data_IF_077813088384
#
_entry.id   IF_077813088384
#
_cell.length_a   1.000
_cell.length_b   1.000
_cell.length_c   1.000
_cell.angle_alpha   90.00
_cell.angle_beta   90.00
_cell.angle_gamma   90.00
#
_symmetry.space_group_name_H-M   'P 1'
#
loop_
_entity.id
_entity.type
_entity.pdbx_description
1 polymer ?
#
# COMPACT_ATOMS: atom_id res chain seq x y z
N UNK A 1 40.19 4.04 -46.11
CA UNK A 1 39.90 4.35 -44.97
C UNK A 1 38.48 4.84 -45.21
N UNK A 2 37.31 3.86 -45.05
CA UNK A 2 36.01 3.54 -45.78
C UNK A 2 35.41 4.28 -44.58
N UNK A 3 34.65 5.45 -44.94
CA UNK A 3 33.52 6.46 -44.01
C UNK A 3 32.57 6.07 -44.37
N UNK A 4 31.99 4.78 -44.30
CA UNK A 4 30.53 4.79 -44.71
C UNK A 4 29.66 6.03 -43.80
N UNK A 5 29.34 6.23 -44.75
CA UNK A 5 27.60 7.37 -44.08
C UNK A 5 26.77 6.12 -43.14
N UNK A 6 26.74 7.06 -42.46
CA UNK A 6 25.44 6.85 -41.33
C UNK A 6 23.78 7.41 -41.89
N UNK A 7 23.40 6.05 -42.35
CA UNK A 7 22.31 6.33 -43.21
C UNK A 7 21.32 6.64 -41.65
N UNK A 8 20.76 7.82 -40.91
CA UNK A 8 19.60 7.55 -40.29
C UNK A 8 18.49 7.27 -40.72
N UNK A 9 17.69 5.49 -40.45
CA UNK A 9 16.77 5.45 -40.64
C UNK A 9 16.15 6.29 -40.39
N UNK A 10 14.76 7.03 -40.94
CA UNK A 10 13.59 7.77 -40.11
C UNK A 10 12.58 7.14 -39.27
N UNK A 11 13.19 6.91 -38.00
CA UNK A 11 12.82 6.31 -37.20
C UNK A 11 11.08 6.83 -36.96
N UNK A 12 10.08 6.79 -37.82
CA UNK A 12 8.57 6.77 -37.20
C UNK A 12 8.18 5.99 -36.21
N UNK A 13 8.97 6.29 -34.97
CA UNK A 13 8.21 5.56 -34.15
C UNK A 13 6.49 6.39 -33.72
N UNK A 14 5.45 5.94 -34.43
CA UNK A 14 4.98 6.11 -34.15
C UNK A 14 3.84 5.63 -32.57
N UNK A 15 4.41 7.23 -32.08
CA UNK A 15 3.77 7.41 -30.41
C UNK A 15 2.24 6.82 -30.42
N UNK A 16 1.82 6.04 -29.99
CA UNK A 16 0.07 5.90 -29.46
C UNK A 16 -0.40 6.55 -28.50
N UNK A 17 -0.62 7.33 -29.43
CA UNK A 17 -2.01 8.42 -28.52
C UNK A 17 -3.34 8.36 -27.81
N UNK A 18 -3.04 7.90 -26.66
CA UNK A 18 -3.87 7.27 -25.37
C UNK A 18 -4.90 8.95 -25.81
N UNK A 19 -5.80 9.10 -25.98
CA UNK A 19 -7.17 9.61 -25.82
C UNK A 19 -7.03 10.08 -24.22
N UNK A 20 -7.16 9.28 -23.81
CA UNK A 20 -7.69 9.39 -22.19
C UNK A 20 -6.42 10.48 -21.45
N UNK A 21 -5.46 10.09 -22.11
CA UNK A 21 -4.08 11.60 -21.19
C UNK A 21 -4.48 12.81 -22.34
N UNK A 22 -4.58 12.64 -23.39
CA UNK A 22 -5.01 13.91 -23.97
C UNK A 22 -6.13 14.48 -23.65
N UNK A 23 -7.18 14.17 -22.89
CA UNK A 23 -8.43 14.86 -22.29
C UNK A 23 -8.26 15.25 -21.01
N UNK A 24 -7.40 14.06 -20.22
CA UNK A 24 -6.58 15.13 -18.80
C UNK A 24 -5.69 16.43 -19.24
N UNK A 25 -4.90 16.54 -20.25
CA UNK A 25 -4.25 18.11 -20.13
C UNK A 25 -5.43 18.80 -20.63
N UNK A 26 -6.23 18.55 -22.23
CA UNK A 26 -7.30 19.20 -22.34
C UNK A 26 -8.10 19.96 -21.45
N UNK A 27 -8.50 18.56 -20.36
CA UNK A 27 -9.18 19.69 -18.99
C UNK A 27 -8.38 20.26 -18.67
N UNK A 28 -7.08 20.01 -18.03
CA UNK A 28 -6.04 21.58 -17.23
C UNK A 28 -5.75 22.54 -18.08
N UNK A 29 -5.94 22.56 -19.22
CA UNK A 29 -5.84 23.73 -20.03
C UNK A 29 -7.37 24.36 -19.85
N UNK A 30 -8.47 23.89 -19.99
CA UNK A 30 -9.51 24.88 -19.95
C UNK A 30 -9.52 25.14 -18.60
N UNK A 31 -9.70 24.35 -17.95
CA UNK A 31 -9.26 24.92 -16.27
C UNK A 31 -8.38 26.43 -16.37
N UNK A 32 -7.48 25.96 -16.72
CA UNK A 32 -6.34 27.26 -16.62
C UNK A 32 -6.86 28.59 -17.14
N UNK A 33 -7.55 28.21 -18.40
CA UNK A 33 -7.96 29.44 -19.73
C UNK A 33 -9.04 29.67 -19.05
N UNK A 34 -10.32 29.15 -17.59
CA UNK A 34 -11.26 29.38 -17.43
C UNK A 34 -10.97 30.60 -16.17
N UNK A 35 -10.19 29.56 -15.28
CA UNK A 35 -10.06 30.48 -14.19
C UNK A 35 -8.55 31.26 -14.09
N UNK A 36 -8.02 31.59 -14.87
CA UNK A 36 -6.83 32.49 -15.14
C UNK A 36 -5.99 32.26 -14.07
N UNK A 37 -5.61 31.09 -13.20
CA UNK A 37 -4.61 30.51 -12.09
C UNK A 37 -3.41 30.30 -12.55
N UNK A 38 -2.47 30.68 -11.90
CA UNK A 38 -0.88 30.13 -12.63
C UNK A 38 -1.08 28.46 -12.31
N UNK A 39 -0.30 27.60 -13.17
CA UNK A 39 -0.27 26.37 -13.16
C UNK A 39 0.57 26.08 -12.07
N UNK A 40 1.63 26.69 -11.37
CA UNK A 40 1.75 26.44 -9.86
C UNK A 40 0.70 26.18 -8.52
N UNK A 41 -0.50 27.02 -9.19
CA UNK A 41 -1.42 26.88 -7.93
C UNK A 41 -2.36 26.10 -8.56
N UNK A 42 -3.07 25.81 -9.65
CA UNK A 42 -3.96 25.27 -10.41
C UNK A 42 -3.40 23.57 -10.40
N UNK A 43 -2.42 23.12 -10.33
CA UNK A 43 -1.70 21.78 -10.00
C UNK A 43 -2.50 21.26 -8.92
N UNK A 44 -1.77 22.17 -7.47
CA UNK A 44 -2.09 21.82 -6.17
C UNK A 44 -3.51 21.40 -6.15
N UNK A 45 -4.39 22.56 -6.39
CA UNK A 45 -6.34 22.90 -6.10
C UNK A 45 -6.81 21.95 -6.68
N UNK A 46 -6.63 21.40 -8.46
CA UNK A 46 -7.22 20.46 -8.66
C UNK A 46 -6.64 19.29 -7.76
N UNK A 47 -5.43 18.81 -7.91
CA UNK A 47 -5.37 17.78 -7.22
C UNK A 47 -5.82 17.62 -5.77
N UNK A 48 -6.28 18.46 -5.02
CA UNK A 48 -6.86 18.67 -3.15
C UNK A 48 -8.45 18.03 -3.86
N UNK A 49 -8.95 18.90 -4.87
CA UNK A 49 -10.44 18.82 -5.39
C UNK A 49 -10.58 17.42 -5.94
N UNK A 50 -9.54 16.92 -6.54
CA UNK A 50 -10.38 15.46 -7.42
C UNK A 50 -10.21 14.40 -6.13
N UNK A 51 -8.83 14.43 -5.45
CA UNK A 51 -9.07 13.53 -4.07
C UNK A 51 -9.55 13.87 -3.16
N UNK A 52 -10.59 14.73 -2.87
CA UNK A 52 -11.35 15.12 -1.62
C UNK A 52 -12.74 14.35 -2.64
N UNK A 53 -13.10 14.66 -3.69
CA UNK A 53 -13.90 14.24 -4.44
C UNK A 53 -14.08 12.51 -4.68
N UNK A 54 -12.87 11.93 -5.07
CA UNK A 54 -12.77 10.87 -5.95
C UNK A 54 -12.20 9.74 -4.75
N UNK A 55 -11.21 10.01 -3.58
CA UNK A 55 -10.74 9.54 -2.87
C UNK A 55 -11.11 9.56 -1.33
N UNK A 56 -11.51 10.66 -1.17
CA UNK A 56 -11.52 10.87 0.59
C UNK A 56 -12.56 9.58 1.23
N UNK A 57 -14.13 9.78 0.19
CA UNK A 57 -15.23 8.92 0.70
C UNK A 57 -14.67 7.28 0.91
N UNK A 58 -14.21 7.14 -0.34
CA UNK A 58 -13.62 5.73 -0.08
C UNK A 58 -12.57 5.81 1.27
N UNK A 59 -11.48 6.32 1.28
CA UNK A 59 -10.67 6.31 2.27
C UNK A 59 -11.24 6.03 3.96
N UNK A 60 -12.67 7.24 3.59
CA UNK A 60 -13.21 7.29 4.67
C UNK A 60 -13.93 5.77 5.23
N UNK A 61 -14.50 5.22 3.80
CA UNK A 61 -15.27 3.65 3.81
C UNK A 61 -14.36 2.70 4.45
N UNK A 62 -13.11 2.84 3.91
CA UNK A 62 -11.93 1.81 4.31
C UNK A 62 -11.59 1.95 5.48
N UNK A 63 -11.61 3.13 6.25
CA UNK A 63 -11.15 3.32 7.71
C UNK A 63 -12.23 2.60 8.36
N UNK A 64 -13.18 3.21 8.60
CA UNK A 64 -14.67 2.19 9.09
C UNK A 64 -14.19 1.30 9.61
N UNK A 65 -14.39 0.39 8.02
CA UNK A 65 -14.24 -1.24 7.80
C UNK A 65 -13.09 -1.67 8.54
N UNK A 66 -11.79 -1.01 8.63
CA UNK A 66 -10.79 -1.62 9.06
C UNK A 66 -10.56 -1.59 10.38
N UNK A 67 -11.38 -0.62 11.24
CA UNK A 67 -11.48 -0.86 12.54
C UNK A 67 -12.41 -1.35 13.06
N UNK A 68 -13.31 -1.68 12.24
CA UNK A 68 -14.58 -3.06 12.28
C UNK A 68 -13.32 -4.46 12.37
N UNK A 69 -13.03 -4.32 11.41
CA UNK A 69 -12.35 -5.57 11.08
C UNK A 69 -11.22 -5.70 12.34
N UNK A 70 -10.72 -4.53 12.77
CA UNK A 70 -10.03 -4.60 13.63
C UNK A 70 -10.26 -5.11 15.53
N UNK A 71 -11.67 -4.98 15.61
CA UNK A 71 -12.17 -5.34 16.92
C UNK A 71 -12.76 -6.83 16.84
N UNK A 72 -12.65 -7.52 15.54
CA UNK A 72 -13.35 -8.59 14.94
C UNK A 72 -12.44 -9.69 15.47
N UNK A 73 -10.72 -9.11 14.75
CA UNK A 73 -9.68 -9.65 14.50
C UNK A 73 -9.06 -10.13 16.21
N UNK A 74 -9.18 -8.91 17.19
CA UNK A 74 -9.21 -9.17 18.82
C UNK A 74 -9.65 -10.97 18.88
N UNK A 75 -11.15 -10.82 18.41
CA UNK A 75 -11.76 -12.21 18.71
C UNK A 75 -11.38 -13.49 18.05
N UNK A 76 -10.85 -13.08 16.89
CA UNK A 76 -9.97 -14.13 15.89
C UNK A 76 -8.81 -14.77 16.93
N UNK A 77 -7.64 -13.71 17.53
CA UNK A 77 -6.63 -14.06 17.86
C UNK A 77 -6.44 -14.60 19.10
N UNK A 78 -8.45 -15.36 19.82
CA UNK A 78 -7.83 -16.49 21.16
C UNK A 78 -8.19 -17.74 20.24
N UNK A 79 -8.46 -17.98 19.19
CA UNK A 79 -8.76 -19.25 18.36
C UNK A 79 -7.30 -19.85 18.08
N UNK A 80 -6.22 -19.20 17.75
CA UNK A 80 -4.94 -20.30 17.50
C UNK A 80 -4.65 -21.20 19.13
N UNK A 81 -4.57 -20.37 20.32
CA UNK A 81 -3.36 -21.22 21.02
C UNK A 81 -5.08 -22.62 21.77
N UNK A 82 -6.35 -21.74 21.49
CA UNK A 82 -6.96 -23.21 21.60
C UNK A 82 -7.51 -24.17 20.84
N UNK A 83 -7.31 -23.60 19.63
CA UNK A 83 -7.27 -24.94 18.34
C UNK A 83 -5.96 -25.53 18.67
N UNK A 84 -4.94 -25.26 18.86
CA UNK A 84 -3.38 -25.77 19.40
C UNK A 84 -3.37 -26.79 20.35
N UNK A 85 -4.19 -26.36 21.94
CA UNK A 85 -4.49 -27.14 22.41
C UNK A 85 -5.29 -28.27 22.28
N UNK A 86 -6.48 -27.89 22.00
CA UNK A 86 -7.16 -29.22 21.50
C UNK A 86 -6.85 -30.16 20.36
N UNK A 87 -5.85 -29.61 19.57
CA UNK A 87 -5.18 -30.30 18.56
C UNK A 87 -4.06 -31.52 19.06
N UNK A 88 -3.51 -31.26 20.51
CA UNK A 88 -2.70 -31.45 21.06
C UNK A 88 -3.34 -32.78 21.98
N UNK A 89 -4.38 -32.06 23.10
CA UNK A 89 -4.92 -33.41 23.31
C UNK A 89 -5.61 -34.22 23.01
N UNK A 90 -6.07 -33.89 21.54
CA UNK A 90 -6.66 -34.97 20.70
C UNK A 90 -5.83 -36.09 20.14
N UNK A 91 -4.85 -35.71 19.57
CA UNK A 91 -3.86 -36.42 19.26
C UNK A 91 -3.09 -37.49 20.41
N UNK A 92 -2.91 -36.71 21.62
CA UNK A 92 -2.33 -37.89 22.82
C UNK A 92 -3.27 -38.81 23.16
N UNK A 93 -4.98 -38.07 23.17
CA UNK A 93 -6.04 -39.35 23.63
C UNK A 93 -6.30 -40.38 22.22
N UNK A 94 -5.78 -40.02 21.46
CA UNK A 94 -5.55 -41.40 19.84
C UNK A 94 -4.63 -41.98 19.97
N UNK A 95 -3.63 -41.52 20.71
CA UNK A 95 -2.73 -42.55 21.21
C UNK A 95 -2.41 -43.40 21.94
N UNK A 96 -3.83 -42.78 22.94
CA UNK A 96 -3.59 -43.69 24.44
C UNK A 96 -4.80 -44.72 24.32
N UNK A 97 -5.69 -44.29 23.34
CA UNK A 97 -6.94 -45.30 23.20
C UNK A 97 -6.58 -46.27 22.13
N UNK A 98 -5.30 -46.33 21.32
CA UNK A 98 -4.89 -47.39 20.55
C UNK A 98 -3.92 -48.21 21.00
N UNK A 99 -3.17 -48.02 22.26
CA UNK A 99 -2.78 -48.83 23.14
C UNK A 99 -3.52 -49.73 24.05
N UNK A 100 -3.66 -50.72 23.44
CA UNK A 100 -4.59 -51.76 24.16
C UNK A 100 -4.15 -52.19 25.37
N UNK A 101 -4.85 -51.66 26.61
CA UNK A 101 -4.19 -52.12 27.67
C UNK A 101 -5.36 -53.51 28.39
N UNK A 102 -4.63 -54.28 28.42
CA UNK A 102 -5.43 -55.33 29.11
C UNK A 102 -5.67 -55.10 30.47
N UNK A 103 -6.45 -56.15 30.92
CA UNK A 103 -7.03 -56.16 32.71
C UNK A 103 -5.66 -56.50 33.51
N UNK A 104 -4.92 -56.66 33.02
CA UNK A 104 -3.10 -56.94 33.90
C UNK A 104 -2.12 -56.05 33.80
N UNK A 105 -2.23 -54.85 33.22
CA UNK A 105 -1.36 -53.71 32.68
C UNK A 105 -0.24 -54.03 31.80
N UNK A 106 -0.53 -54.83 30.95
CA UNK A 106 0.45 -54.83 30.12
C UNK A 106 0.08 -54.83 28.89
N UNK A 107 0.66 -53.47 28.04
CA UNK A 107 0.86 -53.62 26.62
C UNK A 107 0.79 -54.47 25.73
N UNK A 108 -0.24 -55.45 25.01
CA UNK A 108 -0.51 -55.98 24.04
C UNK A 108 0.10 -55.31 22.82
N UNK A 109 1.49 -55.92 22.19
CA UNK A 109 2.06 -55.49 20.94
C UNK A 109 0.53 -56.20 19.67
N UNK A 110 -0.39 -56.68 19.57
CA UNK A 110 -0.59 -57.05 18.41
C UNK A 110 -0.34 -57.14 17.38
N UNK A 111 0.75 -57.78 16.72
CA UNK A 111 1.51 -58.39 15.38
C UNK A 111 0.52 -58.51 14.42
N UNK A 112 -1.03 -57.61 14.02
CA UNK A 112 -1.22 -57.24 12.33
C UNK A 112 -0.74 -56.81 11.74
N UNK A 113 -0.74 -57.62 10.44
CA UNK A 113 0.15 -57.02 9.33
C UNK A 113 -0.84 -55.96 8.53
N UNK A 114 -0.27 -54.77 8.21
CA UNK A 114 -1.70 -53.51 7.71
C UNK A 114 -2.24 -52.70 8.46
N UNK A 115 -2.13 -52.81 10.05
CA UNK A 115 -2.96 -52.01 10.57
C UNK A 115 -2.11 -50.50 10.67
N UNK A 116 -2.56 -49.38 9.76
CA UNK A 116 -2.13 -47.71 10.26
C UNK A 116 -2.21 -47.42 10.91
N UNK A 117 -0.83 -47.30 11.42
CA UNK A 117 -1.12 -46.71 13.40
C UNK A 117 -1.27 -45.07 13.27
N UNK A 118 -2.80 -44.94 13.62
CA UNK A 118 -3.10 -43.59 13.55
C UNK A 118 -1.72 -42.65 13.71
N UNK A 119 -1.31 -41.81 12.48
CA UNK A 119 0.01 -41.17 12.71
C UNK A 119 -0.11 -40.05 14.09
N UNK A 120 0.35 -39.86 14.71
CA UNK A 120 1.21 -38.96 15.46
C UNK A 120 1.06 -37.29 15.15
N UNK A 121 0.08 -36.90 15.21
CA UNK A 121 0.73 -35.46 14.29
C UNK A 121 2.07 -34.72 15.21
N UNK A 122 2.80 -34.43 14.27
CA UNK A 122 3.97 -33.65 14.48
C UNK A 122 3.50 -32.58 15.27
N UNK A 123 4.19 -32.04 16.02
CA UNK A 123 3.80 -30.35 16.28
C UNK A 123 3.93 -28.94 15.47
N UNK A 124 4.86 -29.34 14.15
CA UNK A 124 4.55 -28.26 12.78
C UNK A 124 3.51 -28.74 12.49
N UNK A 125 2.49 -30.03 12.21
CA UNK A 125 1.60 -30.55 11.62
C UNK A 125 0.43 -29.65 12.59
N UNK A 126 0.62 -30.07 13.39
CA UNK A 126 -0.80 -29.29 14.57
C UNK A 126 -0.73 -27.62 14.89
N UNK A 127 0.84 -26.61 14.03
CA UNK A 127 0.81 -25.69 13.96
C UNK A 127 -0.16 -24.98 12.53
N UNK A 128 0.26 -25.93 11.24
CA UNK A 128 -0.33 -26.04 10.26
C UNK A 128 -1.72 -26.13 10.12
N UNK A 129 -2.28 -26.87 11.01
CA UNK A 129 -3.58 -27.59 11.03
C UNK A 129 -4.42 -26.32 12.06
N UNK A 130 -3.77 -25.54 12.93
CA UNK A 130 -4.31 -24.99 13.73
C UNK A 130 -4.62 -23.65 12.62
N UNK A 131 -3.23 -22.90 12.19
CA UNK A 131 -3.45 -21.77 11.18
C UNK A 131 -4.57 -22.16 10.08
N UNK A 132 -4.61 -23.51 9.85
CA UNK A 132 -5.54 -23.55 8.70
C UNK A 132 -7.11 -22.97 9.01
N UNK A 133 -7.44 -23.82 10.64
CA UNK A 133 -8.31 -23.84 10.70
C UNK A 133 -9.22 -22.34 11.57
N UNK A 134 -8.01 -21.92 11.87
CA UNK A 134 -8.53 -20.08 12.25
C UNK A 134 -8.81 -19.64 11.04
N UNK A 135 -7.83 -19.61 9.93
CA UNK A 135 -8.19 -18.81 8.59
C UNK A 135 -9.60 -19.46 7.98
N UNK A 136 -9.80 -20.29 8.66
CA UNK A 136 -11.12 -20.96 7.75
C UNK A 136 -12.50 -20.06 9.26
N UNK A 137 -12.57 -20.28 10.20
CA UNK A 137 -13.16 -19.22 11.15
C UNK A 137 -12.96 -18.00 11.32
N UNK A 138 -11.61 -17.20 10.20
CA UNK A 138 -11.88 -15.84 10.41
C UNK A 138 -12.43 -15.30 9.17
N UNK A 139 -12.50 -16.00 8.00
CA UNK A 139 -13.17 -15.89 6.68
C UNK A 139 -14.63 -16.22 7.27
N UNK A 140 -15.20 -17.09 8.00
CA UNK A 140 -16.69 -17.34 8.30
C UNK A 140 -17.13 -15.80 9.23
N UNK A 141 -16.59 -15.53 10.09
CA UNK A 141 -16.96 -14.71 10.91
C UNK A 141 -16.81 -13.23 9.96
N UNK A 142 -15.39 -12.84 8.92
CA UNK A 142 -15.74 -11.96 8.68
C UNK A 142 -16.80 -11.66 7.44
N UNK A 143 -17.03 -12.87 7.03
CA UNK A 143 -18.24 -13.03 6.07
C UNK A 143 -19.50 -12.66 6.72
N UNK A 144 -20.03 -13.34 8.21
CA UNK A 144 -20.88 -12.82 8.74
C UNK A 144 -21.27 -11.62 8.62
N UNK A 145 -20.14 -10.44 9.16
CA UNK A 145 -20.11 -9.06 9.43
C UNK A 145 -19.96 -8.41 8.37
N UNK A 146 -19.71 -8.93 7.14
CA UNK A 146 -19.59 -8.00 5.75
C UNK A 146 -17.84 -7.58 5.65
N UNK A 147 -17.03 -7.79 6.60
CA UNK A 147 -15.58 -7.31 6.69
C UNK A 147 -14.66 -8.23 5.99
N UNK A 148 -14.37 -8.34 4.68
CA UNK A 148 -13.67 -9.44 3.97
C UNK A 148 -12.23 -8.61 3.72
N UNK A 149 -11.15 -9.34 4.00
CA UNK A 149 -9.81 -8.40 3.54
C UNK A 149 -9.44 -7.81 2.35
N UNK A 150 -10.25 -8.77 1.20
CA UNK A 150 -9.64 -8.02 -0.35
C UNK A 150 -10.28 -6.96 -0.56
N UNK A 151 -11.24 -5.93 -0.01
CA UNK A 151 -11.93 -5.09 -0.07
C UNK A 151 -11.09 -3.76 0.63
N UNK A 152 -9.91 -4.50 1.14
CA UNK A 152 -9.18 -2.99 1.54
C UNK A 152 -8.20 -3.06 0.25
N UNK A 153 -7.98 -3.57 -0.67
CA UNK A 153 -7.49 -3.16 -1.62
C UNK A 153 -7.74 -2.42 -3.39
N UNK A 154 -9.31 -2.35 -2.90
CA UNK A 154 -10.04 -1.23 -3.53
C UNK A 154 -9.27 0.26 -3.48
N UNK A 155 -8.67 0.89 -1.96
CA UNK A 155 -8.22 1.92 -2.17
C UNK A 155 -7.06 1.95 -3.23
N UNK A 156 -5.98 1.63 -3.09
CA UNK A 156 -4.79 1.19 -4.29
C UNK A 156 -5.33 0.62 -5.30
N UNK A 157 -5.91 0.34 -6.09
CA UNK A 157 -6.78 -0.14 -6.95
C UNK A 157 -7.58 1.07 -7.87
N UNK A 158 -8.04 1.59 -6.98
CA UNK A 158 -8.48 3.24 -7.33
C UNK A 158 -7.01 4.31 -7.82
N UNK A 159 -6.81 4.03 -6.89
CA UNK A 159 -5.58 5.46 -6.58
C UNK A 159 -4.22 5.08 -7.03
N UNK A 160 -3.92 4.13 -7.65
CA UNK A 160 -2.79 3.79 -8.99
C UNK A 160 -3.03 4.32 -10.11
N UNK A 161 -4.19 3.48 -10.71
CA UNK A 161 -4.89 4.19 -11.72
C UNK A 161 -4.96 5.97 -12.19
N UNK A 162 -5.44 6.34 -11.18
CA UNK A 162 -5.67 7.36 -11.16
C UNK A 162 -4.80 8.10 -10.91
N UNK A 163 -3.78 7.80 -10.18
CA UNK A 163 -2.17 8.68 -10.40
C UNK A 163 -1.78 8.63 -11.55
N UNK A 164 -1.62 7.44 -12.30
CA UNK A 164 -0.82 7.36 -13.38
C UNK A 164 -1.24 8.25 -14.65
N UNK A 165 -3.05 7.83 -14.57
CA UNK A 165 -3.40 8.90 -15.71
C UNK A 165 -3.27 10.64 -15.60
N UNK A 166 -3.27 10.89 -14.40
CA UNK A 166 -2.59 12.30 -14.21
C UNK A 166 -1.61 12.54 -14.43
N UNK A 167 -0.73 12.02 -13.54
CA UNK A 167 0.84 11.68 -14.43
C UNK A 167 1.07 11.84 -16.10
N UNK A 168 0.37 11.11 -16.87
CA UNK A 168 0.42 10.84 -18.01
C UNK A 168 -0.31 12.50 -18.69
N UNK A 169 -1.26 12.52 -18.27
CA UNK A 169 -2.13 13.40 -18.72
C UNK A 169 -1.25 15.04 -18.63
N UNK A 170 -0.25 15.16 -17.10
CA UNK A 170 0.48 16.42 -17.40
C UNK A 170 1.52 16.30 -17.86
N UNK A 171 1.88 14.57 -18.27
CA UNK A 171 3.22 14.25 -18.85
C UNK A 171 3.13 14.77 -20.59
N UNK A 172 2.15 14.50 -20.85
CA UNK A 172 1.42 15.24 -22.31
C UNK A 172 1.47 17.01 -22.59
N UNK A 173 0.90 17.58 -21.15
CA UNK A 173 0.70 19.48 -21.17
C UNK A 173 2.51 19.42 -21.15
N UNK A 174 3.43 18.42 -20.57
CA UNK A 174 4.69 19.33 -20.58
C UNK A 174 5.53 18.64 -22.07
N UNK A 175 4.72 18.41 -22.79
CA UNK A 175 5.92 18.18 -24.01
C UNK A 175 6.04 19.26 -24.65
N UNK A 176 5.29 20.22 -24.90
CA UNK A 176 5.20 21.15 -25.23
C UNK A 176 6.02 22.44 -23.96
N UNK A 177 6.59 23.77 -24.69
CA UNK A 177 7.16 24.33 -23.85
C UNK A 177 6.06 25.06 -22.66
N UNK A 178 6.01 25.27 -21.52
CA UNK A 178 5.11 25.39 -20.69
C UNK A 178 5.62 26.49 -19.70
N UNK A 179 5.21 27.90 -20.49
CA UNK A 179 5.65 29.15 -19.63
C UNK A 179 4.13 29.71 -18.74
N UNK A 180 4.93 30.02 -17.14
CA UNK A 180 3.80 31.21 -16.50
C UNK A 180 3.41 32.24 -17.29
N UNK A 181 1.48 32.08 -17.31
CA UNK A 181 1.17 33.37 -18.49
C UNK A 181 0.82 34.14 -17.61
N UNK A 182 0.52 33.69 -16.39
CA UNK A 182 -0.43 34.82 -15.50
C UNK A 182 0.77 35.07 -14.72
N UNK A 183 0.35 36.90 -14.48
CA UNK A 183 1.67 37.26 -13.37
C UNK A 183 0.44 37.28 -11.73
N UNK A 184 1.09 36.69 -10.79
CA UNK A 184 0.09 36.78 -9.24
C UNK A 184 1.74 37.18 -8.82
N UNK A 185 1.54 38.20 -8.38
CA UNK A 185 2.02 39.45 -7.56
C UNK A 185 3.12 38.63 -6.69
N UNK A 186 2.68 38.05 -5.45
CA UNK A 186 3.55 36.63 -4.76
C UNK A 186 4.23 35.70 -5.68
N UNK A 187 3.79 35.49 -6.48
CA UNK A 187 4.80 34.21 -7.16
C UNK A 187 5.80 35.06 -7.51
N UNK A 188 6.01 35.72 -8.05
CA UNK A 188 6.73 36.87 -8.88
C UNK A 188 8.09 36.84 -7.51
N UNK A 189 8.05 37.16 -6.20
CA UNK A 189 8.83 36.76 -5.32
C UNK A 189 9.57 35.57 -4.83
N UNK A 190 8.96 34.30 -5.51
CA UNK A 190 9.84 33.42 -5.03
C UNK A 190 9.73 32.39 -6.23
N UNK A 191 9.55 32.31 -7.67
CA UNK A 191 9.74 32.17 -8.68
C UNK A 191 10.55 32.97 -9.77
N UNK A 192 11.66 32.75 -10.74
CA UNK A 192 11.74 33.42 -11.92
C UNK A 192 11.06 33.90 -13.04
N UNK A 193 10.69 34.94 -13.52
CA UNK A 193 9.98 35.33 -14.20
C UNK A 193 9.68 34.54 -15.72
N UNK A 194 11.02 33.64 -16.05
CA UNK A 194 11.07 33.38 -17.13
C UNK A 194 10.83 31.58 -16.96
N UNK A 195 10.39 31.07 -15.73
CA UNK A 195 10.42 29.58 -15.08
C UNK A 195 9.90 28.86 -16.03
N UNK A 196 10.49 27.35 -17.02
CA UNK A 196 9.73 26.86 -18.14
C UNK A 196 9.19 25.71 -16.88
N UNK A 197 8.06 25.21 -16.59
CA UNK A 197 7.39 24.34 -15.98
C UNK A 197 7.42 22.88 -16.36
N UNK A 198 7.87 23.27 -17.91
CA UNK A 198 8.13 21.63 -18.23
C UNK A 198 9.37 20.56 -18.46
N UNK A 199 10.39 21.33 -17.84
CA UNK A 199 11.31 21.22 -17.82
C UNK A 199 11.93 20.79 -16.41
N UNK A 200 13.01 20.05 -16.32
CA UNK A 200 13.54 19.81 -14.44
C UNK A 200 13.85 20.82 -14.25
N UNK A 201 13.86 21.33 -12.62
CA UNK A 201 14.59 22.82 -12.45
C UNK A 201 16.07 22.33 -12.36
N UNK A 202 16.45 23.07 -13.52
CA UNK A 202 18.15 23.40 -13.48
C UNK A 202 18.74 23.54 -12.07
N UNK A 203 18.48 24.47 -12.21
CA UNK A 203 19.38 25.77 -11.28
C UNK A 203 19.33 24.66 -9.35
N UNK A 204 18.34 24.23 -9.19
CA UNK A 204 18.17 23.24 -7.77
C UNK A 204 17.36 21.75 -8.08
N UNK A 205 17.95 20.51 -9.02
CA UNK A 205 17.37 19.66 -9.59
C UNK A 205 17.34 18.96 -8.45
N UNK A 206 17.64 18.89 -7.17
CA UNK A 206 17.52 18.21 -6.16
C UNK A 206 16.33 18.64 -5.32
N UNK A 207 15.67 19.96 -4.92
CA UNK A 207 14.96 20.33 -4.29
C UNK A 207 13.59 19.53 -4.04
N UNK A 208 12.78 19.73 -5.65
CA UNK A 208 11.73 18.87 -5.84
C UNK A 208 12.11 17.02 -5.10
N UNK A 209 13.20 16.59 -5.90
CA UNK A 209 13.15 15.47 -5.47
C UNK A 209 13.34 14.95 -3.40
N UNK A 210 14.13 15.70 -3.27
CA UNK A 210 14.64 15.83 -1.54
C UNK A 210 13.21 16.02 -1.28
N UNK A 211 12.22 16.84 -1.27
CA UNK A 211 11.09 17.46 -0.64
C UNK A 211 10.09 16.06 -1.05
N UNK A 212 9.66 15.32 -2.26
CA UNK A 212 8.97 14.44 -2.55
C UNK A 212 9.67 13.66 -1.67
N UNK A 213 10.72 12.90 -1.65
CA UNK A 213 11.14 12.01 -0.71
C UNK A 213 11.17 11.57 0.58
N UNK A 214 11.43 13.21 0.82
CA UNK A 214 11.15 13.21 2.48
C UNK A 214 9.32 13.09 2.80
N UNK A 215 8.32 13.55 2.14
CA UNK A 215 7.06 13.64 2.42
C UNK A 215 6.44 12.23 1.79
N UNK A 216 7.42 11.49 1.04
CA UNK A 216 6.92 9.95 0.59
C UNK A 216 6.84 9.08 1.83
N UNK A 217 8.32 8.98 2.52
CA UNK A 217 8.88 8.89 3.69
C UNK A 217 8.03 8.99 5.02
N UNK A 218 7.43 10.21 5.33
CA UNK A 218 6.92 10.44 6.26
C UNK A 218 5.52 10.08 6.36
N UNK A 219 4.83 9.42 4.79
CA UNK A 219 3.82 8.50 4.18
C UNK A 219 3.97 7.42 4.55
N UNK A 220 5.04 7.08 4.52
CA UNK A 220 5.12 5.08 4.33
C UNK A 220 5.62 4.64 5.90
N UNK A 221 6.36 5.63 6.68
CA UNK A 221 6.49 5.72 8.73
C UNK A 221 5.05 5.70 8.86
N UNK A 222 4.47 6.67 8.85
CA UNK A 222 2.59 7.07 9.26
C UNK A 222 1.73 5.89 9.01
N UNK A 223 1.88 5.10 7.59
CA UNK A 223 0.77 4.36 7.29
C UNK A 223 1.47 2.69 7.78
N UNK A 224 3.32 2.90 8.28
CA UNK A 224 3.80 1.76 8.55
C UNK A 224 3.51 1.37 9.95
N UNK A 225 3.57 2.37 10.78
CA UNK A 225 3.19 2.86 11.85
C UNK A 225 1.97 2.44 12.70
N UNK A 226 0.76 2.01 11.41
CA UNK A 226 -0.53 1.81 11.51
C UNK A 226 -0.47 0.58 11.38
N UNK A 227 -0.07 -0.12 10.72
CA UNK A 227 0.14 -1.80 10.49
C UNK A 227 0.88 -2.11 11.32
N UNK A 228 1.92 -1.83 11.89
CA UNK A 228 2.92 -2.25 12.82
C UNK A 228 1.68 -2.42 14.47
N UNK A 229 1.75 -1.15 14.74
CA UNK A 229 0.68 -1.14 15.80
C UNK A 229 -0.62 -1.32 16.01
N UNK A 230 -1.32 -2.14 14.72
CA UNK A 230 -2.36 -3.28 14.69
C UNK A 230 -1.95 -4.35 14.76
N UNK A 231 -0.58 -5.16 14.58
CA UNK A 231 -0.23 -6.13 15.16
C UNK A 231 0.34 -6.33 16.63
N UNK A 232 0.63 -5.28 17.26
CA UNK A 232 1.78 -5.57 18.39
C UNK A 232 0.79 -5.42 19.74
N UNK A 233 0.15 -3.89 20.08
CA UNK A 233 -1.01 -3.75 21.10
C UNK A 233 -1.92 -4.29 21.18
N UNK A 234 -2.28 -5.63 20.81
CA UNK A 234 -3.11 -6.52 20.89
C UNK A 234 -3.34 -7.27 21.82
N UNK A 235 -2.34 -7.35 22.71
CA UNK A 235 -3.29 -8.82 23.82
C UNK A 235 -2.80 -8.13 25.02
N UNK A 236 -2.93 -7.15 25.78
CA UNK A 236 -3.04 -6.28 26.78
C UNK A 236 -1.65 -6.62 27.44
N UNK A 237 -1.16 -8.02 27.23
CA UNK A 237 0.28 -8.89 27.81
C UNK A 237 1.10 -8.40 26.68
N UNK A 238 2.22 -7.70 26.79
CA UNK A 238 3.64 -7.40 26.40
C UNK A 238 4.15 -9.43 26.06
N UNK A 239 3.77 -10.19 25.03
CA UNK A 239 4.02 -11.32 24.49
C UNK A 239 5.37 -10.62 23.53
N UNK A 240 6.61 -10.52 24.10
CA UNK A 240 7.54 -10.18 23.26
C UNK A 240 7.19 -10.45 21.85
N UNK A 241 7.70 -9.40 20.89
CA UNK A 241 6.97 -9.41 19.83
C UNK A 241 7.83 -10.64 19.14
N UNK A 242 7.58 -11.38 18.56
CA UNK A 242 7.90 -12.65 18.34
C UNK A 242 8.51 -11.82 16.63
N UNK A 243 9.84 -11.73 16.96
CA UNK A 243 10.45 -11.32 15.66
C UNK A 243 10.73 -12.11 14.31
N UNK A 244 10.64 -13.70 14.71
CA UNK A 244 10.27 -14.77 13.76
C UNK A 244 9.16 -15.07 13.15
N UNK A 245 7.98 -14.22 13.73
CA UNK A 245 6.79 -14.83 13.16
C UNK A 245 6.78 -14.06 11.37
N UNK A 246 6.20 -14.98 11.03
CA UNK A 246 5.87 -15.11 9.62
C UNK A 246 5.25 -13.94 8.89
N UNK A 247 4.12 -13.33 10.11
CA UNK A 247 3.29 -12.25 9.65
C UNK A 247 4.21 -11.18 9.69
N UNK A 248 4.80 -11.00 10.89
CA UNK A 248 5.63 -9.72 11.22
C UNK A 248 6.94 -9.89 10.27
N UNK A 249 7.86 -10.59 9.85
CA UNK A 249 8.40 -10.54 8.60
C UNK A 249 7.87 -9.84 7.54
N UNK A 250 6.84 -10.71 6.88
CA UNK A 250 5.99 -9.88 6.10
C UNK A 250 5.79 -8.65 6.12
N UNK A 251 5.21 -7.99 6.99
CA UNK A 251 4.68 -6.90 7.22
C UNK A 251 6.37 -5.51 7.57
N UNK A 252 7.57 -6.13 7.90
CA UNK A 252 8.62 -5.53 7.79
C UNK A 252 9.55 -5.30 6.47
N UNK A 253 9.29 -6.74 5.50
CA UNK A 253 9.42 -6.67 4.07
C UNK A 253 8.80 -5.61 3.18
N UNK A 254 7.28 -5.52 3.78
CA UNK A 254 6.59 -4.62 2.69
C UNK A 254 6.83 -3.22 3.01
N UNK A 255 7.69 -2.93 4.32
CA UNK A 255 8.02 -1.12 4.72
C UNK A 255 9.28 -0.92 3.95
N UNK A 256 10.13 -2.12 3.86
CA UNK A 256 11.55 -2.29 3.36
C UNK A 256 11.59 -1.96 1.96
N UNK A 257 10.14 -2.46 1.69
CA UNK A 257 9.95 -2.39 -0.20
C UNK A 257 9.67 -1.00 -0.34
N UNK A 258 8.69 -0.32 0.68
CA UNK A 258 8.12 0.64 0.30
C UNK A 258 9.15 2.04 1.30
N UNK A 259 10.29 1.88 1.45
CA UNK A 259 10.96 2.24 1.86
C UNK A 259 12.21 2.78 0.84
N UNK A 260 12.46 1.82 -0.02
CA UNK A 260 13.06 1.69 -1.22
C UNK A 260 12.30 2.14 -2.71
N UNK A 261 11.22 2.09 -2.47
CA UNK A 261 10.01 3.08 -3.75
C UNK A 261 10.04 4.24 -3.24
N UNK A 262 10.50 4.87 -2.45
CA UNK A 262 10.36 6.09 -2.01
C UNK A 262 11.84 6.71 -2.80
N UNK A 263 12.95 5.91 -2.17
CA UNK A 263 14.27 6.21 -3.06
C UNK A 263 14.30 6.16 -4.55
N UNK A 264 13.57 5.06 -5.15
CA UNK A 264 13.80 4.99 -6.21
C UNK A 264 12.49 6.04 -7.03
N UNK A 265 11.46 6.55 -6.22
CA UNK A 265 10.58 7.48 -6.63
C UNK A 265 10.93 8.61 -6.81
N UNK A 266 12.03 9.18 -5.36
CA UNK A 266 13.10 10.37 -5.52
C UNK A 266 13.90 10.47 -6.96
N UNK A 267 14.48 9.01 -6.96
CA UNK A 267 15.16 9.12 -8.66
C UNK A 267 14.52 9.47 -10.09
N UNK A 268 13.34 8.73 -9.57
CA UNK A 268 12.03 9.10 -10.42
C UNK A 268 11.69 10.73 -10.96
N UNK A 269 11.90 11.53 -9.81
CA UNK A 269 11.73 12.86 -9.52
C UNK A 269 12.51 14.13 -10.27
N UNK A 270 13.86 13.28 -10.00
CA UNK A 270 14.65 14.37 -10.67
C UNK A 270 14.80 14.39 -11.92
N UNK A 271 14.36 13.80 -12.76
CA UNK A 271 14.12 13.72 -14.12
C UNK A 271 12.74 14.14 -14.45
N UNK A 272 11.90 14.42 -13.64
CA UNK A 272 10.70 14.85 -13.99
C UNK A 272 10.50 15.93 -14.23
N UNK A 273 9.67 16.76 -15.05
CA UNK A 273 8.92 18.43 -15.25
C UNK A 273 8.78 19.33 -13.73
N UNK A 274 8.97 20.07 -13.86
CA UNK A 274 8.51 20.71 -12.33
C UNK A 274 6.80 20.45 -12.01
N UNK A 275 6.56 20.76 -12.61
CA UNK A 275 4.81 20.72 -13.30
C UNK A 275 4.45 19.26 -12.46
N UNK A 276 5.21 18.09 -12.80
CA UNK A 276 5.00 16.54 -12.49
C UNK A 276 4.88 16.71 -11.04
N UNK A 277 6.32 17.11 -10.57
CA UNK A 277 6.72 16.96 -9.34
C UNK A 277 6.06 17.97 -8.27
N UNK A 278 5.20 18.87 -8.41
CA UNK A 278 4.30 19.78 -7.95
C UNK A 278 3.21 18.86 -7.85
N UNK A 279 2.73 18.35 -8.59
CA UNK A 279 1.67 17.45 -8.77
C UNK A 279 1.77 16.03 -7.43
N UNK A 280 3.35 15.52 -7.96
CA UNK A 280 3.27 14.60 -6.91
C UNK A 280 3.78 14.91 -5.53
N UNK A 281 4.14 16.40 -5.42
CA UNK A 281 4.24 16.89 -3.83
C UNK A 281 2.55 16.84 -3.26
N UNK A 282 2.05 17.46 -3.51
CA UNK A 282 0.96 18.49 -3.61
C UNK A 282 0.08 17.26 -3.17
N UNK A 283 -0.02 16.03 -3.46
CA UNK A 283 -0.54 14.57 -3.76
C UNK A 283 0.21 13.98 -2.52
N UNK A 284 1.25 13.57 -2.23
CA UNK A 284 1.93 12.95 -1.31
C UNK A 284 1.42 14.39 0.53
N UNK A 285 1.54 15.61 0.41
CA UNK A 285 1.04 16.33 1.38
C UNK A 285 -0.33 15.92 1.30
N UNK A 286 -1.63 15.83 0.57
CA UNK A 286 -2.60 15.90 0.64
C UNK A 286 -2.80 14.44 1.76
N UNK A 287 -2.16 13.64 1.00
CA UNK A 287 -2.27 12.24 1.78
C UNK A 287 -2.37 12.36 2.98
N UNK A 288 -0.94 12.70 3.30
CA UNK A 288 -0.20 12.64 5.02
C UNK A 288 -1.49 13.23 5.42
N UNK A 289 -2.15 14.93 5.76
CA UNK A 289 -3.14 15.34 6.01
C UNK A 289 -4.28 14.56 5.91
N UNK A 290 -4.61 13.75 4.96
CA UNK A 290 -5.95 12.98 5.29
C UNK A 290 -5.95 12.09 5.67
N UNK A 291 -4.56 11.02 6.31
CA UNK A 291 -4.05 10.24 7.01
C UNK A 291 -4.41 10.56 8.73
N UNK A 292 -4.00 11.76 8.90
CA UNK A 292 -3.76 12.58 9.91
C UNK A 292 -5.00 13.02 10.44
N UNK A 293 -5.99 13.55 10.25
CA UNK A 293 -7.35 13.83 9.76
C UNK A 293 -8.07 12.71 10.28
N UNK A 294 -7.66 11.15 9.52
CA UNK A 294 -8.68 10.41 9.50
C UNK A 294 -8.51 9.60 11.32
N UNK A 295 -6.81 9.82 11.55
CA UNK A 295 -6.58 9.17 12.52
C UNK A 295 -7.07 9.91 13.78
N UNK A 296 -7.04 11.47 13.55
CA UNK A 296 -7.45 12.33 14.97
C UNK A 296 -9.03 11.85 14.92
N UNK A 297 -9.95 11.76 13.89
CA UNK A 297 -11.43 11.32 13.64
C UNK A 297 -11.66 10.08 14.06
N UNK A 298 -11.09 8.96 13.71
CA UNK A 298 -11.14 7.28 14.10
C UNK A 298 -9.83 6.65 14.23
N UNK A 299 -9.53 7.10 15.37
CA UNK A 299 -8.23 6.00 16.04
C UNK A 299 -8.20 4.78 15.44
N UNK A 300 -7.54 3.99 15.58
CA UNK A 300 -7.25 2.72 15.06
C UNK A 300 -7.40 1.90 16.79
N UNK A 301 -6.78 2.76 17.60
CA UNK A 301 -6.78 1.92 19.04
C UNK A 301 -7.67 3.02 19.87
N UNK A 302 -9.18 2.36 19.92
CA UNK A 302 -9.65 2.63 21.29
C UNK A 302 -9.46 1.78 22.46
#
# INVERSE_FOLDING_TARGET
>A
MFTRSIQRLPSKVGRRHFSLFQNVSNTFVALHEATSLPWIILIPLTTVGLRTCLTLPLSVWQRKRVIKQQELRKVVQSIPPVTKLRLAAATNAASKANDNITSSGSIVKEEHPMQIKPHRLTPDQITILAIKETRKRQKRIYGKYNVQMWKNAILPLVQIPLWITVSMGLRNLTEKRLLETHEWSLLHQLFPDNLDLSLPWDSMPMVAPLILGTLSMINVEFNGRVMTSTSTSRAGIDTAPSEYSKTSQGIKSILNVSRLSCILMMGISSQASILLSLYWISSQFYSLLQNIFLDWLWPYQR
#
